data_IF_129047423326
#
_entry.id   IF_129047423326
#
_cell.length_a   1.000
_cell.length_b   1.000
_cell.length_c   1.000
_cell.angle_alpha   90.00
_cell.angle_beta   90.00
_cell.angle_gamma   90.00
#
_symmetry.space_group_name_H-M   'P 1'
#
loop_
_entity.id
_entity.type
_entity.pdbx_description
1 polymer ?
#
# COMPACT_ATOMS: atom_id res chain seq x y z
N UNK A 1 8.90 -24.56 -17.17
CA UNK A 1 9.04 -23.92 -15.57
C UNK A 1 9.61 -22.61 -14.94
N UNK A 2 8.54 -22.21 -14.62
CA UNK A 2 8.66 -20.64 -14.00
C UNK A 2 9.43 -20.61 -13.05
N UNK A 3 10.25 -19.84 -13.39
CA UNK A 3 11.41 -19.64 -12.04
C UNK A 3 10.76 -18.70 -11.09
N UNK A 4 10.16 -19.45 -9.52
CA UNK A 4 9.80 -17.51 -8.65
C UNK A 4 10.90 -17.32 -8.72
N UNK A 5 10.31 -15.87 -8.71
CA UNK A 5 11.70 -14.76 -8.66
C UNK A 5 11.55 -14.24 -7.13
N UNK A 6 12.26 -15.14 -6.71
CA UNK A 6 12.39 -14.29 -5.32
C UNK A 6 13.16 -13.11 -5.09
N UNK A 7 12.46 -12.11 -4.39
CA UNK A 7 13.09 -10.55 -4.42
C UNK A 7 14.06 -10.66 -4.29
N UNK A 8 15.36 -11.16 -5.01
CA UNK A 8 16.97 -10.86 -5.45
C UNK A 8 16.86 -9.54 -5.84
N UNK A 9 17.97 -8.95 -5.70
CA UNK A 9 18.83 -8.03 -6.11
C UNK A 9 18.02 -6.77 -7.04
N UNK A 10 16.81 -6.77 -7.40
CA UNK A 10 16.42 -5.88 -8.07
C UNK A 10 15.77 -4.97 -7.31
N UNK A 11 15.98 -3.49 -6.61
CA UNK A 11 16.38 -2.80 -5.89
C UNK A 11 15.02 -1.89 -5.79
N UNK A 12 14.10 -2.62 -5.81
CA UNK A 12 12.62 -1.44 -5.35
C UNK A 12 11.89 -1.75 -3.84
N UNK A 13 12.68 -2.78 -3.06
CA UNK A 13 12.42 -3.26 -1.47
C UNK A 13 13.72 -2.62 -0.99
N UNK A 14 13.34 -1.63 -0.10
CA UNK A 14 14.23 -1.12 0.73
C UNK A 14 13.58 -1.73 2.16
N UNK A 15 14.76 -1.95 3.29
CA UNK A 15 13.97 -2.15 4.43
C UNK A 15 15.21 -1.57 5.54
N UNK A 16 14.73 -0.89 7.08
CA UNK A 16 15.53 -1.19 8.27
C UNK A 16 15.24 -1.94 9.08
N UNK A 17 15.65 -3.36 9.86
CA UNK A 17 15.94 -3.17 10.86
C UNK A 17 15.85 -2.56 12.42
N UNK A 18 14.74 -2.56 13.28
CA UNK A 18 15.15 -2.34 14.82
C UNK A 18 14.81 -3.65 15.67
N UNK A 19 15.70 -3.92 16.51
CA UNK A 19 15.27 -4.51 17.88
C UNK A 19 14.91 -4.13 18.31
N UNK A 20 13.54 -4.67 18.98
CA UNK A 20 12.58 -4.19 20.40
C UNK A 20 12.87 -4.73 21.89
N UNK A 21 12.02 -4.50 22.35
CA UNK A 21 12.26 -5.10 23.80
C UNK A 21 11.74 -6.73 23.61
N UNK A 22 10.89 -6.80 22.78
CA UNK A 22 10.01 -8.08 22.62
C UNK A 22 10.24 -8.39 21.21
N UNK A 23 11.14 -8.43 20.75
CA UNK A 23 11.01 -8.91 18.89
C UNK A 23 11.78 -7.81 18.46
N UNK A 24 11.75 -7.96 16.62
CA UNK A 24 12.15 -7.35 15.97
C UNK A 24 11.30 -6.66 15.25
N UNK A 25 11.40 -5.52 14.31
CA UNK A 25 10.70 -5.30 12.99
C UNK A 25 11.46 -5.14 12.62
N UNK A 26 10.79 -5.15 11.30
CA UNK A 26 11.38 -4.76 9.73
C UNK A 26 10.58 -3.94 9.12
N UNK A 27 11.08 -2.40 8.96
CA UNK A 27 10.62 -1.56 8.16
C UNK A 27 10.67 -1.80 6.87
N UNK A 28 9.92 -2.14 5.88
CA UNK A 28 9.78 -2.32 4.29
C UNK A 28 9.02 -1.10 3.35
N UNK A 29 9.74 -0.77 2.75
CA UNK A 29 9.24 0.10 1.66
C UNK A 29 9.57 -0.12 -0.02
N UNK A 30 8.47 -0.40 -0.84
CA UNK A 30 8.47 -0.57 -1.93
C UNK A 30 8.90 0.90 -2.48
N UNK A 31 9.82 1.23 -3.28
CA UNK A 31 9.87 2.22 -4.34
C UNK A 31 9.72 1.74 -5.66
N UNK A 32 8.52 1.43 -6.08
CA UNK A 32 7.96 0.75 -7.30
C UNK A 32 6.48 2.13 -7.32
N UNK A 33 6.44 2.33 -8.97
CA UNK A 33 4.97 2.75 -9.46
C UNK A 33 4.19 1.99 -9.79
N UNK A 34 4.41 0.16 -9.35
CA UNK A 34 4.03 -0.43 -10.14
C UNK A 34 3.29 -1.36 -8.73
N UNK A 35 2.32 -2.28 -8.77
CA UNK A 35 2.15 -3.43 -7.29
C UNK A 35 3.13 -4.57 -7.55
N UNK A 36 3.31 -4.51 -6.47
CA UNK A 36 4.63 -5.82 -6.40
C UNK A 36 4.60 -6.70 -5.74
N UNK A 37 4.21 -8.75 -5.79
CA UNK A 37 4.08 -9.44 -5.38
C UNK A 37 5.66 -10.08 -4.93
N UNK A 38 5.78 -10.38 -3.89
CA UNK A 38 7.42 -11.24 -3.64
C UNK A 38 7.60 -11.60 -2.73
N UNK A 39 8.65 -12.69 -2.56
CA UNK A 39 8.48 -13.70 -1.37
C UNK A 39 10.28 -12.99 -0.18
N UNK A 40 9.69 -12.62 0.41
CA UNK A 40 10.95 -12.16 1.80
C UNK A 40 11.43 -12.91 2.52
N UNK A 41 12.54 -12.86 2.76
CA UNK A 41 13.22 -13.98 3.81
C UNK A 41 13.39 -12.89 5.23
N UNK A 42 13.08 -13.38 6.43
CA UNK A 42 13.44 -12.80 7.71
C UNK A 42 14.08 -13.31 8.34
N UNK A 43 15.39 -13.10 8.96
CA UNK A 43 15.96 -13.69 9.96
C UNK A 43 15.35 -13.83 11.29
N UNK A 44 14.20 -14.05 11.30
CA UNK A 44 13.55 -14.46 12.80
C UNK A 44 12.32 -15.66 12.58
N UNK A 45 11.87 -16.65 13.87
CA UNK A 45 11.40 -17.44 13.99
C UNK A 45 9.94 -16.99 14.43
N UNK A 46 9.61 -16.24 15.13
CA UNK A 46 8.98 -16.05 15.82
C UNK A 46 7.53 -15.81 15.22
N UNK A 47 6.21 -15.80 15.73
CA UNK A 47 5.07 -15.08 14.59
C UNK A 47 5.09 -13.90 14.38
N UNK A 48 4.91 -13.65 13.02
CA UNK A 48 4.76 -12.66 12.16
C UNK A 48 3.26 -11.54 12.50
N UNK A 49 3.62 -10.58 12.17
CA UNK A 49 2.16 -9.13 11.80
C UNK A 49 2.88 -8.63 11.04
N UNK A 50 1.92 -7.83 10.02
CA UNK A 50 1.93 -6.98 9.29
C UNK A 50 1.17 -5.97 10.10
N UNK A 51 2.35 -4.74 9.83
CA UNK A 51 1.96 -3.57 10.26
C UNK A 51 1.26 -2.48 9.17
N UNK A 52 0.20 -1.78 8.92
CA UNK A 52 0.17 -0.90 7.81
C UNK A 52 0.35 0.25 8.87
N UNK A 53 1.36 1.40 8.35
CA UNK A 53 1.15 2.79 8.77
C UNK A 53 0.20 3.80 8.32
N UNK A 54 -0.46 3.40 6.66
CA UNK A 54 -1.36 4.33 6.64
C UNK A 54 -2.40 3.91 7.17
N UNK A 55 -2.68 2.82 7.39
CA UNK A 55 -4.20 2.97 8.03
C UNK A 55 -4.32 2.36 9.27
N UNK A 56 -3.10 2.16 9.77
CA UNK A 56 -2.76 1.64 11.39
C UNK A 56 -3.47 0.39 11.48
N UNK A 57 -3.97 -0.30 10.67
CA UNK A 57 -4.36 -1.67 10.70
C UNK A 57 -3.17 -2.67 11.23
N UNK A 58 -3.23 -4.07 12.07
CA UNK A 58 -2.68 -4.72 11.82
C UNK A 58 -3.30 -6.42 11.43
N UNK A 59 -2.36 -7.13 10.92
CA UNK A 59 -2.68 -8.70 10.29
C UNK A 59 -1.84 -9.29 10.90
N UNK A 60 -2.47 -10.78 11.05
CA UNK A 60 -1.53 -11.62 11.16
C UNK A 60 -1.34 -12.54 10.04
N UNK A 61 0.33 -12.67 9.91
CA UNK A 61 1.15 -13.71 8.97
C UNK A 61 0.89 -14.82 9.33
N UNK A 62 0.06 -15.56 9.35
CA UNK A 62 0.15 -17.00 9.90
C UNK A 62 0.95 -18.31 8.81
N UNK A 63 0.87 -17.85 7.40
CA UNK A 63 1.91 -18.84 6.40
C UNK A 63 3.12 -18.46 6.34
N UNK A 64 3.80 -18.49 7.43
CA UNK A 64 5.33 -17.93 7.39
C UNK A 64 5.98 -19.52 6.98
N UNK A 65 6.74 -19.84 5.49
CA UNK A 65 7.70 -21.01 5.73
C UNK A 65 9.00 -20.66 6.16
N UNK A 66 9.23 -21.64 7.55
CA UNK A 66 10.52 -22.22 8.30
C UNK A 66 11.40 -22.33 7.07
N UNK A 67 12.73 -21.39 7.06
CA UNK A 67 14.09 -21.81 6.53
C UNK A 67 15.13 -21.51 7.66
N UNK A 68 16.40 -22.32 7.29
CA UNK A 68 17.43 -21.68 7.58
C UNK A 68 17.43 -20.86 8.83
N UNK A 69 16.91 -20.99 10.06
CA UNK A 69 17.25 -20.02 11.44
C UNK A 69 16.69 -18.70 10.97
N UNK A 70 15.47 -18.52 9.86
CA UNK A 70 14.47 -17.59 9.49
C UNK A 70 12.94 -18.02 9.05
N UNK A 71 12.41 -17.00 8.40
CA UNK A 71 11.17 -17.40 7.77
C UNK A 71 10.69 -16.77 7.12
N UNK A 72 10.11 -17.55 5.74
CA UNK A 72 10.06 -17.20 4.42
C UNK A 72 8.54 -16.34 4.50
N UNK A 73 8.21 -15.12 4.14
CA UNK A 73 6.64 -14.53 4.16
C UNK A 73 6.65 -14.06 2.36
N UNK A 74 5.20 -14.51 2.12
CA UNK A 74 5.01 -14.07 0.84
C UNK A 74 4.09 -12.36 0.86
N UNK A 75 4.63 -11.40 0.36
CA UNK A 75 3.93 -10.06 0.76
C UNK A 75 3.74 -9.63 -0.19
N UNK A 76 2.34 -8.30 -0.46
CA UNK A 76 1.84 -7.89 -1.81
C UNK A 76 2.09 -6.14 -1.42
N UNK A 77 2.90 -5.44 -1.77
CA UNK A 77 2.62 -4.06 -2.11
C UNK A 77 2.05 -3.61 -3.03
N UNK A 78 0.82 -2.70 -2.74
CA UNK A 78 0.64 -1.50 -3.76
C UNK A 78 1.45 -0.65 -4.20
N UNK A 79 1.66 0.38 -4.89
CA UNK A 79 2.39 0.98 -5.31
C UNK A 79 3.02 2.26 -4.47
N UNK A 80 4.07 1.95 -4.34
CA UNK A 80 5.04 3.31 -2.83
C UNK A 80 4.73 2.81 -1.53
N UNK A 81 3.56 1.17 -1.32
CA UNK A 81 3.29 1.15 -0.61
C UNK A 81 4.41 0.61 0.84
N UNK A 82 4.41 0.97 1.93
CA UNK A 82 5.56 0.39 3.05
C UNK A 82 4.55 -0.28 4.34
N UNK A 83 5.40 -1.02 4.91
CA UNK A 83 5.00 -2.04 6.22
C UNK A 83 5.77 -2.05 7.28
N UNK A 84 5.38 -2.31 8.28
CA UNK A 84 6.36 -2.86 9.31
C UNK A 84 5.92 -4.19 9.61
N UNK A 85 7.01 -5.29 9.28
CA UNK A 85 6.84 -6.76 9.57
C UNK A 85 7.14 -7.00 11.14
N UNK A 86 6.69 -7.52 12.13
CA UNK A 86 7.03 -7.69 13.95
C UNK A 86 6.84 -8.66 13.88
N UNK A 87 7.85 -9.05 14.37
CA UNK A 87 7.88 -10.85 15.12
C UNK A 87 8.25 -10.42 16.51
N UNK A 88 7.47 -11.37 17.23
CA UNK A 88 7.80 -11.47 18.59
C UNK A 88 7.05 -10.83 19.67
N UNK A 89 6.12 -9.75 19.19
CA UNK A 89 5.41 -8.92 20.52
C UNK A 89 4.11 -9.91 20.50
N UNK A 90 4.07 -9.84 21.76
CA UNK A 90 2.47 -11.03 21.89
C UNK A 90 1.19 -10.11 21.11
N UNK A 91 0.66 -11.06 20.26
CA UNK A 91 -0.40 -10.61 19.74
C UNK A 91 -2.26 -10.86 19.84
N UNK A 92 -2.89 -9.60 20.55
CA UNK A 92 -4.20 -9.83 20.92
C UNK A 92 -4.42 -10.05 19.50
N UNK A 93 -5.24 -11.11 18.59
CA UNK A 93 -5.64 -12.04 17.65
C UNK A 93 -5.95 -11.26 16.45
N UNK A 94 -5.13 -10.78 15.57
CA UNK A 94 -5.08 -9.77 14.50
C UNK A 94 -5.75 -11.03 13.24
N UNK A 95 -6.74 -10.04 12.64
CA UNK A 95 -7.39 -10.42 11.28
C UNK A 95 -6.33 -11.14 10.44
N UNK A 96 -6.40 -12.31 9.71
CA UNK A 96 -5.52 -12.55 8.66
C UNK A 96 -5.20 -11.17 7.88
N UNK A 97 -4.53 -11.17 7.03
CA UNK A 97 -4.24 -10.17 5.42
C UNK A 97 -5.62 -10.74 4.86
N UNK A 98 -6.31 -9.62 4.78
CA UNK A 98 -7.21 -9.79 3.75
C UNK A 98 -6.62 -10.10 1.84
N UNK A 99 -8.06 -11.39 1.67
CA UNK A 99 -7.04 -11.60 -0.12
C UNK A 99 -7.17 -9.96 -1.05
N UNK A 100 -6.45 -10.11 -1.53
CA UNK A 100 -6.28 -9.11 -3.31
C UNK A 100 -7.89 -9.03 -3.63
N UNK A 101 -8.73 -8.05 -3.64
CA UNK A 101 -9.81 -7.46 -3.58
C UNK A 101 -9.54 -7.41 -5.19
N UNK A 102 -10.73 -8.00 -5.93
CA UNK A 102 -10.72 -8.20 -7.48
C UNK A 102 -11.73 -6.63 -7.90
N UNK A 103 -11.52 -5.97 -8.50
CA UNK A 103 -12.32 -5.03 -9.44
C UNK A 103 -13.41 -5.24 -9.37
N UNK A 104 -14.66 -5.06 -8.62
CA UNK A 104 -16.04 -5.27 -8.75
C UNK A 104 -16.80 -4.27 -10.07
N UNK A 105 -16.77 -3.45 -9.96
CA UNK A 105 -17.57 -1.98 -11.08
C UNK A 105 -16.90 -1.11 -11.11
N UNK A 106 -16.72 -0.64 -12.67
CA UNK A 106 -16.23 0.81 -12.48
C UNK A 106 -17.32 1.79 -12.42
N UNK A 107 -17.53 3.06 -11.93
CA UNK A 107 -18.20 3.57 -11.76
C UNK A 107 -18.41 4.63 -12.91
N UNK A 108 -19.12 4.28 -14.07
CA UNK A 108 -18.89 5.65 -15.16
C UNK A 108 -20.18 6.51 -15.26
N UNK A 109 -19.92 7.28 -16.35
CA UNK A 109 -20.93 8.80 -15.96
C UNK A 109 -20.06 9.99 -15.90
N UNK A 110 -21.55 11.12 -16.18
CA UNK A 110 -20.82 12.15 -15.43
C UNK A 110 -20.34 12.62 -13.94
N UNK A 111 -19.55 13.19 -13.63
CA UNK A 111 -19.60 13.19 -11.91
C UNK A 111 -20.07 15.23 -11.89
N UNK A 112 -20.67 15.27 -10.80
CA UNK A 112 -20.83 16.62 -9.97
C UNK A 112 -19.73 16.21 -9.06
N UNK A 113 -18.54 17.34 -9.71
CA UNK A 113 -17.47 17.84 -8.54
C UNK A 113 -17.72 19.56 -7.63
N UNK A 114 -17.56 19.75 -6.40
CA UNK A 114 -17.90 20.66 -6.03
C UNK A 114 -16.72 21.12 -5.04
N UNK A 115 -15.87 22.25 -5.67
CA UNK A 115 -14.39 22.71 -5.59
C UNK A 115 -14.73 23.79 -4.27
N UNK A 116 -14.72 23.22 -2.67
CA UNK A 116 -14.46 24.40 -1.47
C UNK A 116 -13.73 25.53 -1.81
N UNK A 117 -14.57 26.58 -1.02
CA UNK A 117 -13.59 27.68 -1.44
C UNK A 117 -12.51 28.03 -0.62
N UNK A 118 -11.93 28.40 -1.44
CA UNK A 118 -10.19 28.60 -0.88
C UNK A 118 -9.98 29.86 -0.13
N UNK A 119 -10.71 30.21 0.51
CA UNK A 119 -11.00 31.43 1.31
C UNK A 119 -9.30 32.16 1.28
N UNK A 120 -8.16 31.47 1.72
CA UNK A 120 -7.21 31.78 1.86
C UNK A 120 -6.58 32.41 0.84
N UNK A 121 -7.12 32.09 -0.68
CA UNK A 121 -6.67 32.21 -2.09
C UNK A 121 -6.86 33.71 -2.79
N UNK A 122 -6.20 34.77 -2.59
CA UNK A 122 -6.30 36.48 -3.20
C UNK A 122 -7.08 35.91 -4.36
N UNK A 123 -6.51 35.02 -5.40
CA UNK A 123 -6.58 35.05 -6.90
C UNK A 123 -7.99 34.25 -7.15
N UNK A 124 -8.98 33.62 -6.24
CA UNK A 124 -9.89 33.11 -6.25
C UNK A 124 -11.06 33.24 -5.70
N UNK A 125 -11.44 34.46 -6.41
CA UNK A 125 -13.16 35.82 -5.62
C UNK A 125 -14.18 34.74 -6.29
N UNK A 126 -15.29 35.14 -5.27
CA UNK A 126 -16.80 34.59 -5.34
C UNK A 126 -17.28 34.56 -6.29
N UNK A 127 -16.77 33.80 -7.29
CA UNK A 127 -17.45 33.24 -8.76
C UNK A 127 -17.72 31.97 -8.83
N UNK A 128 -18.97 31.10 -8.89
CA UNK A 128 -19.16 29.83 -9.09
C UNK A 128 -18.17 28.24 -9.01
N UNK A 129 -18.31 27.98 -8.33
CA UNK A 129 -18.00 26.51 -7.68
C UNK A 129 -18.17 25.48 -8.48
N UNK A 130 -19.25 25.29 -9.06
CA UNK A 130 -19.54 24.37 -9.75
C UNK A 130 -19.52 24.52 -11.63
N UNK A 131 -18.34 23.50 -11.65
CA UNK A 131 -18.04 23.33 -12.79
C UNK A 131 -18.39 21.76 -13.09
N UNK A 132 -19.11 21.72 -14.35
CA UNK A 132 -19.45 20.43 -15.17
C UNK A 132 -18.37 19.80 -15.94
N UNK A 133 -17.85 18.82 -15.85
CA UNK A 133 -17.11 17.92 -15.93
C UNK A 133 -17.11 16.87 -17.63
N UNK A 134 -18.01 17.67 -18.20
CA UNK A 134 -18.23 17.02 -19.45
C UNK A 134 -17.80 17.46 -20.22
N UNK A 135 -17.42 17.01 -21.44
CA UNK A 135 -15.98 17.13 -22.34
C UNK A 135 -16.36 18.37 -23.17
N UNK A 136 -16.37 19.63 -22.94
CA UNK A 136 -16.19 20.97 -23.68
C UNK A 136 -15.21 20.94 -24.61
N UNK A 137 -15.58 21.00 -25.91
CA UNK A 137 -14.94 21.11 -27.36
C UNK A 137 -14.08 22.36 -26.47
N UNK A 138 -12.78 22.66 -26.42
CA UNK A 138 -12.18 23.71 -26.06
C UNK A 138 -11.96 24.44 -27.47
N UNK A 139 -12.61 25.12 -27.95
CA UNK A 139 -12.51 25.95 -29.04
C UNK A 139 -13.28 26.76 -29.94
N UNK A 140 -13.23 27.49 -30.44
CA UNK A 140 -14.05 28.45 -31.14
C UNK A 140 -15.36 28.19 -31.87
N UNK A 141 -17.16 27.62 -31.31
CA UNK A 141 -17.78 27.09 -32.19
C UNK A 141 -17.48 27.82 -33.52
N UNK A 142 -17.14 27.06 -34.46
CA UNK A 142 -17.36 27.51 -35.82
C UNK A 142 -18.71 27.72 -36.40
N UNK A 143 -19.38 29.01 -36.70
CA UNK A 143 -20.64 29.07 -37.27
C UNK A 143 -20.39 29.05 -38.37
#
# INVERSE_FOLDING_TARGET
>A
MEGTAGLGPERNLYYQQRVLDQGLLFFLNSHSAQPETGRVWFRAEDEAQLWDPETGNHHALPGGTPDQGGTWLDLCFDAYQAYAVVFGAASPAAPPLPAPAKPWAQVEGAWTVEFLPNTDNPYLGPHDHHYNLSERPIGPTQR
#
